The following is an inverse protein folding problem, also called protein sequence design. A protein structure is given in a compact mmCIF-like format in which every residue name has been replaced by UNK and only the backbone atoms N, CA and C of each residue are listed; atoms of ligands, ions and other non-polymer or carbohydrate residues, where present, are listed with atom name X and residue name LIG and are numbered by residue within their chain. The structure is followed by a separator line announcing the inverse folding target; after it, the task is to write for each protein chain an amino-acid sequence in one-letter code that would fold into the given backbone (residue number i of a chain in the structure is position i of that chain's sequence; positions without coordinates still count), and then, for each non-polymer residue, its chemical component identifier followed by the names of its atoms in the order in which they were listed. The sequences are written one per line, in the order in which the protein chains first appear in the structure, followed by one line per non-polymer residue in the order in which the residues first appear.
data_IF_536272723952
#
_entry.id   IF_536272723952
#
_cell.length_a   1.000
_cell.length_b   1.000
_cell.length_c   1.000
_cell.angle_alpha   90.00
_cell.angle_beta   90.00
_cell.angle_gamma   90.00
#
_symmetry.space_group_name_H-M   'P 1'
#
loop_
_entity.id
_entity.type
_entity.pdbx_description
1 polymer ?
#
# COMPACT_ATOMS: atom_id res chain seq x y z
N UNK A 1 -15.48 4.79 -9.27
CA UNK A 1 -15.09 3.43 -9.41
C UNK A 1 -12.84 3.21 -9.06
N UNK A 2 -12.29 4.42 -9.97
CA UNK A 2 -10.67 4.17 -9.48
C UNK A 2 -10.51 4.28 -8.06
N UNK A 3 -10.74 4.81 -6.81
CA UNK A 3 -10.42 5.20 -5.81
C UNK A 3 -10.50 4.37 -4.74
N UNK A 4 -12.00 3.25 -5.05
CA UNK A 4 -11.85 2.29 -3.92
C UNK A 4 -10.95 0.95 -4.09
N UNK A 5 -10.21 0.81 -4.96
CA UNK A 5 -9.44 -0.08 -4.72
C UNK A 5 -7.95 0.11 -4.54
N UNK A 6 -7.54 1.68 -4.37
CA UNK A 6 -6.42 2.37 -3.45
C UNK A 6 -6.92 2.21 -2.07
N UNK A 7 -8.03 2.44 -1.86
CA UNK A 7 -8.48 2.62 -0.21
C UNK A 7 -8.25 1.12 0.08
N UNK A 8 -8.36 -0.36 -0.03
CA UNK A 8 -8.37 -1.22 0.14
C UNK A 8 -6.93 -1.62 0.11
N UNK A 9 -6.26 -1.73 -0.18
CA UNK A 9 -5.07 -1.54 -0.44
C UNK A 9 -4.25 -1.09 0.45
N UNK A 10 -4.39 0.15 0.96
CA UNK A 10 -3.97 0.29 2.20
C UNK A 10 -4.13 0.30 3.49
N UNK A 11 -5.68 0.00 3.59
CA UNK A 11 -6.22 -0.53 4.63
C UNK A 11 -5.66 -2.01 4.93
N UNK A 12 -5.32 -3.16 3.82
CA UNK A 12 -4.86 -4.17 3.98
C UNK A 12 -3.07 -4.20 4.34
N UNK A 13 -2.94 -3.31 3.80
CA UNK A 13 -0.96 -2.70 4.35
C UNK A 13 -1.13 -2.51 5.71
N UNK A 14 -2.20 -1.34 6.40
CA UNK A 14 -1.92 -0.95 7.61
C UNK A 14 -2.37 -2.29 8.76
N UNK A 15 -3.48 -3.10 7.90
CA UNK A 15 -3.48 -4.10 8.84
C UNK A 15 -2.66 -5.12 8.76
N UNK A 16 -1.33 -5.06 8.25
CA UNK A 16 -0.29 -6.15 8.86
C UNK A 16 -0.33 -7.18 7.38
N UNK A 17 -0.99 -6.72 6.18
CA UNK A 17 -1.23 -8.11 5.43
C UNK A 17 0.05 -7.68 4.62
N UNK A 18 0.70 -8.75 4.18
CA UNK A 18 1.95 -9.17 2.90
C UNK A 18 1.46 -8.60 1.79
N UNK A 19 2.12 -8.08 0.92
CA UNK A 19 2.21 -8.34 -0.16
C UNK A 19 1.37 -8.95 -1.03
N UNK A 20 2.16 -10.07 -0.97
CA UNK A 20 1.46 -11.45 -1.58
C UNK A 20 0.26 -11.73 -0.98
N UNK A 21 -0.21 -11.51 0.11
CA UNK A 21 -1.74 -11.54 0.48
C UNK A 21 -2.41 -10.61 -0.26
N UNK A 22 -2.44 -9.32 -0.30
CA UNK A 22 -2.81 -8.65 -0.87
C UNK A 22 -3.18 -8.79 -2.10
N UNK A 23 -1.81 -8.77 -2.82
CA UNK A 23 -2.11 -9.70 -4.72
C UNK A 23 -3.20 -10.83 -4.55
N UNK A 24 -3.34 -11.55 -3.75
CA UNK A 24 -4.22 -12.31 -3.92
C UNK A 24 -6.03 -12.47 -3.36
N UNK A 25 -5.91 -11.05 -3.31
CA UNK A 25 -7.37 -10.09 -3.66
C UNK A 25 -8.00 -10.57 -4.26
N UNK A 26 -9.31 -10.58 -4.47
CA UNK A 26 -9.60 -10.67 -6.02
C UNK A 26 -9.87 -9.47 -6.46
N UNK A 27 -9.68 -8.63 -7.41
CA UNK A 27 -9.72 -6.98 -8.20
C UNK A 27 -9.09 -6.57 -8.26
N UNK A 28 -7.70 -6.78 -7.29
CA UNK A 28 -6.52 -6.13 -7.33
C UNK A 28 -5.18 -6.81 -8.01
N UNK A 29 -4.61 -5.48 -9.08
CA UNK A 29 -3.78 -6.28 -9.77
C UNK A 29 -2.23 -5.66 -9.25
N UNK A 30 -1.34 -7.16 -9.01
CA UNK A 30 0.15 -6.98 -8.47
C UNK A 30 1.03 -6.05 -9.01
N UNK A 31 0.87 -5.21 -9.76
CA UNK A 31 1.23 -3.71 -10.52
C UNK A 31 1.04 -2.43 -9.91
N UNK A 32 -0.38 -2.88 -9.08
CA UNK A 32 -0.78 -1.54 -8.65
C UNK A 32 -0.86 -1.48 -7.31
N UNK A 33 -0.90 -2.74 -6.46
CA UNK A 33 -0.09 -3.24 -5.02
C UNK A 33 0.91 -2.77 -4.92
N UNK A 34 2.36 -2.95 -6.11
CA UNK A 34 3.21 -2.55 -5.71
C UNK A 34 3.46 -1.22 -5.51
N UNK A 35 3.04 -0.53 -6.38
CA UNK A 35 3.20 0.64 -6.41
C UNK A 35 2.52 1.50 -5.59
N UNK A 36 1.45 1.18 -4.70
CA UNK A 36 0.67 1.43 -3.54
C UNK A 36 1.82 1.70 -2.23
N UNK A 37 2.16 -0.06 -2.41
CA UNK A 37 2.83 -0.17 -1.41
C UNK A 37 4.79 0.52 -1.35
N UNK A 38 5.43 1.21 -2.35
CA UNK A 38 6.23 1.91 -2.54
C UNK A 38 5.59 3.39 -2.26
N UNK A 39 4.90 4.20 -2.90
CA UNK A 39 4.92 5.27 -1.66
C UNK A 39 3.87 5.26 -0.78
N UNK A 40 3.88 4.31 -0.34
CA UNK A 40 3.22 4.32 1.55
C UNK A 40 4.90 4.24 2.21
N UNK A 41 5.83 3.31 1.64
CA UNK A 41 7.28 3.12 2.16
C UNK A 41 7.82 4.24 2.12
N UNK A 42 7.76 5.15 0.91
CA UNK A 42 8.79 6.41 0.61
C UNK A 42 7.99 7.64 1.58
N UNK A 43 6.87 7.57 1.72
CA UNK A 43 6.31 8.51 2.83
C UNK A 43 6.35 8.56 3.57
N UNK A 44 6.96 7.23 4.50
CA UNK A 44 7.84 6.82 5.63
C UNK A 44 8.51 7.28 5.98
N UNK A 45 9.74 7.43 5.11
CA UNK A 45 11.09 7.86 4.90
C UNK A 45 11.27 9.13 4.78
N UNK A 46 10.28 10.10 4.63
CA UNK A 46 10.34 11.31 4.68
C UNK A 46 10.05 11.61 5.86
N UNK A 47 8.73 11.26 6.37
CA UNK A 47 8.30 11.67 7.92
C UNK A 47 9.59 11.45 8.92
N UNK A 48 10.87 10.82 9.02
CA UNK A 48 11.67 10.09 9.74
C UNK A 48 12.86 11.29 9.63
N UNK A 49 12.69 12.08 9.00
CA UNK A 49 13.63 13.55 8.29
C UNK A 49 13.45 14.23 9.31
N UNK A 50 12.40 14.40 9.88
CA UNK A 50 12.09 15.43 10.40
C UNK A 50 11.99 15.69 12.27
N UNK A 51 12.58 14.75 12.67
CA UNK A 51 12.78 14.42 14.15
C UNK A 51 14.19 14.75 14.47
N UNK A 52 14.85 15.71 14.35
CA UNK A 52 16.72 15.99 14.92
C UNK A 52 15.99 17.69 14.93
#
# INVERSE_FOLDING_TARGET
MKQEKRSAIIILARAGRTASEIIKAPKLSRSKVFRVLKALKEKSKTQRKDHK
#
